data_IF_534972779726
#
_entry.id   IF_534972779726
#
_cell.length_a   1.000
_cell.length_b   1.000
_cell.length_c   1.000
_cell.angle_alpha   90.00
_cell.angle_beta   90.00
_cell.angle_gamma   90.00
#
_symmetry.space_group_name_H-M   'P 1'
#
loop_
_entity.id
_entity.type
_entity.pdbx_description
1 polymer ?
#
# COMPACT_ATOMS: atom_id res chain seq x y z
N UNK A 1 5.45 -4.91 32.10
CA UNK A 1 4.07 -5.49 31.27
C UNK A 1 4.75 -5.42 29.89
N UNK A 2 5.10 -6.60 29.10
CA UNK A 2 4.99 -6.80 27.76
C UNK A 2 3.75 -6.55 27.17
N UNK A 3 3.39 -5.97 26.64
CA UNK A 3 2.13 -6.21 26.08
C UNK A 3 2.44 -7.42 25.14
N UNK A 4 1.02 -8.41 25.08
CA UNK A 4 0.87 -9.42 24.41
C UNK A 4 1.21 -8.92 22.52
N UNK A 5 2.30 -9.33 21.97
CA UNK A 5 2.46 -8.76 20.36
C UNK A 5 0.89 -9.34 19.69
N UNK A 6 0.16 -8.34 19.17
CA UNK A 6 -0.88 -8.69 18.18
C UNK A 6 -1.04 -9.56 17.26
N UNK A 7 -1.45 -10.93 17.53
CA UNK A 7 -1.59 -11.80 16.27
C UNK A 7 -1.41 -10.99 14.78
N UNK A 8 -0.34 -11.46 14.06
CA UNK A 8 -0.22 -10.29 12.86
C UNK A 8 -0.64 -12.00 11.60
N UNK A 9 -1.35 -13.06 12.16
CA UNK A 9 -1.80 -13.72 11.38
C UNK A 9 -2.46 -13.78 10.47
N UNK A 10 -2.25 -13.57 9.17
CA UNK A 10 -3.15 -13.44 7.68
C UNK A 10 -4.63 -14.78 8.28
N UNK A 11 -6.00 -13.68 8.47
CA UNK A 11 -7.08 -14.87 8.61
C UNK A 11 -7.37 -15.38 7.57
N UNK A 12 -7.45 -16.46 6.93
CA UNK A 12 -8.44 -16.61 5.48
C UNK A 12 -9.70 -16.39 5.12
N UNK A 13 -9.99 -16.15 4.30
CA UNK A 13 -11.62 -16.34 4.40
C UNK A 13 -11.94 -16.47 2.28
N UNK A 14 -13.31 -15.48 2.52
CA UNK A 14 -13.53 -15.53 1.25
C UNK A 14 -14.44 -14.10 0.39
N UNK A 15 -14.14 -13.76 -0.50
CA UNK A 15 -15.00 -12.64 -0.82
C UNK A 15 -16.48 -12.83 -1.44
N UNK A 16 -16.73 -11.85 -1.69
CA UNK A 16 -18.64 -11.57 -2.42
C UNK A 16 -18.49 -12.36 -3.69
N UNK A 17 -17.44 -12.66 -4.33
CA UNK A 17 -17.34 -13.75 -5.82
C UNK A 17 -16.42 -14.88 -5.58
N UNK A 18 -16.84 -14.89 -4.32
CA UNK A 18 -16.21 -16.49 -3.95
C UNK A 18 -14.33 -16.82 -4.28
N UNK A 19 -13.77 -15.76 -4.11
CA UNK A 19 -12.16 -15.52 -4.11
C UNK A 19 -11.81 -15.60 -3.20
N UNK A 20 -10.31 -15.93 -2.76
CA UNK A 20 -10.07 -16.88 -1.73
C UNK A 20 -9.13 -15.49 -1.47
N UNK A 21 -9.04 -15.08 -0.69
CA UNK A 21 -8.43 -13.31 0.49
C UNK A 21 -7.91 -14.12 1.81
N UNK A 22 -6.64 -13.08 1.84
CA UNK A 22 -6.53 -13.19 3.47
C UNK A 22 -7.09 -11.67 3.89
N UNK A 23 -7.55 -11.84 4.96
CA UNK A 23 -7.75 -10.41 6.18
C UNK A 23 -6.14 -10.37 6.57
N UNK A 24 -5.47 -9.44 6.90
CA UNK A 24 -4.29 -9.16 7.88
C UNK A 24 -4.51 -8.23 8.52
N UNK A 25 -4.29 -8.44 9.85
CA UNK A 25 -4.24 -7.73 11.02
C UNK A 25 -3.16 -6.22 10.81
N UNK A 26 -3.92 -5.35 10.69
CA UNK A 26 -3.02 -3.74 11.04
C UNK A 26 -2.91 -3.59 12.53
N UNK A 27 -1.73 -4.04 13.37
CA UNK A 27 -1.79 -3.74 14.92
C UNK A 27 -1.77 -2.33 15.35
N UNK A 28 -1.36 -1.57 14.58
CA UNK A 28 -1.59 -0.20 14.90
C UNK A 28 -2.70 0.00 14.99
N UNK A 29 -3.93 0.16 14.63
CA UNK A 29 -5.00 0.50 14.43
C UNK A 29 -6.67 -0.21 14.62
N UNK A 30 -6.08 -1.04 14.91
CA UNK A 30 -7.39 -2.57 15.70
C UNK A 30 -7.76 -2.80 13.86
N UNK A 31 -8.08 -2.60 12.75
CA UNK A 31 -8.59 -3.16 11.70
C UNK A 31 -7.68 -4.38 11.07
N UNK A 32 -8.13 -4.84 10.20
CA UNK A 32 -7.92 -6.01 8.77
C UNK A 32 -7.69 -4.92 7.59
N UNK A 33 -6.57 -5.67 6.97
CA UNK A 33 -6.70 -5.23 5.67
C UNK A 33 -6.82 -6.09 4.91
N UNK A 34 -7.77 -6.23 3.69
CA UNK A 34 -8.03 -7.12 2.23
C UNK A 34 -7.51 -7.36 1.25
N UNK A 35 -7.02 -8.77 0.81
CA UNK A 35 -6.00 -9.02 -0.18
C UNK A 35 -6.11 -10.42 -0.89
N UNK A 36 -6.40 -10.66 -1.88
CA UNK A 36 -6.48 -11.96 -2.62
C UNK A 36 -5.01 -12.67 -2.02
N UNK A 37 -5.39 -14.05 -1.40
CA UNK A 37 -4.42 -14.99 -1.29
C UNK A 37 -2.77 -14.93 -2.07
N UNK A 38 -3.43 -15.34 -3.60
CA UNK A 38 -2.36 -15.55 -4.38
C UNK A 38 -1.12 -13.95 -4.54
N UNK A 39 -2.10 -12.91 -4.11
CA UNK A 39 -1.31 -11.58 -3.95
C UNK A 39 -0.47 -11.61 -2.70
N UNK A 40 -0.98 -11.65 -1.77
CA UNK A 40 -0.45 -11.98 -0.43
C UNK A 40 1.12 -12.91 -0.56
N UNK A 41 0.60 -13.93 -0.88
CA UNK A 41 1.57 -15.61 -0.86
C UNK A 41 2.68 -14.96 -1.77
N UNK A 42 2.61 -14.12 -2.74
CA UNK A 42 3.18 -13.71 -3.68
C UNK A 42 4.29 -12.72 -3.17
N UNK A 43 3.82 -11.46 -1.90
CA UNK A 43 4.19 -11.24 -1.76
C UNK A 43 5.54 -11.48 -0.62
N UNK A 44 5.36 -12.63 -0.15
CA UNK A 44 5.80 -12.99 1.42
C UNK A 44 6.92 -13.94 0.52
N UNK A 45 6.93 -14.46 -0.96
CA UNK A 45 8.23 -15.49 -1.68
C UNK A 45 8.65 -14.48 -2.08
N UNK A 46 8.85 -13.59 -2.14
CA UNK A 46 9.37 -11.79 -2.35
C UNK A 46 10.23 -11.56 -1.71
N UNK A 47 9.78 -11.97 0.06
CA UNK A 47 10.69 -11.93 1.19
C UNK A 47 9.59 -10.17 2.06
N UNK A 48 8.92 -9.85 1.33
CA UNK A 48 8.50 -8.96 2.04
C UNK A 48 7.61 -8.72 2.87
N UNK A 49 7.90 -9.02 4.42
CA UNK A 49 7.02 -9.03 5.42
C UNK A 49 5.96 -9.02 5.26
N UNK A 50 4.74 -9.76 6.36
CA UNK A 50 3.17 -9.37 6.59
C UNK A 50 2.95 -8.61 7.56
N UNK A 51 4.34 -7.98 8.24
CA UNK A 51 3.88 -7.21 9.37
C UNK A 51 3.88 -5.79 8.21
N UNK A 52 2.74 -5.36 8.47
CA UNK A 52 2.14 -4.10 7.66
C UNK A 52 1.50 -3.37 8.98
N UNK A 53 1.47 -1.70 8.43
CA UNK A 53 0.73 -0.51 9.38
C UNK A 53 -0.14 0.06 8.21
N UNK A 54 -0.75 0.43 8.89
CA UNK A 54 -1.58 1.74 8.59
C UNK A 54 -0.79 3.46 8.73
N UNK A 55 -0.35 4.23 8.28
CA UNK A 55 -0.39 5.40 8.02
C UNK A 55 -1.30 6.25 8.27
N UNK A 56 -2.20 6.72 8.20
CA UNK A 56 -3.38 7.04 8.12
C UNK A 56 -3.71 7.42 6.88
N UNK A 57 -2.97 7.23 5.63
CA UNK A 57 -3.57 6.98 4.39
C UNK A 57 -3.28 5.61 3.31
N UNK A 58 -2.35 5.06 3.77
CA UNK A 58 -2.10 3.77 3.13
C UNK A 58 -1.66 2.89 3.75
N UNK A 59 -1.91 1.00 3.43
CA UNK A 59 -1.12 0.30 4.08
C UNK A 59 0.34 -0.13 3.88
N UNK A 60 1.27 0.06 4.05
CA UNK A 60 2.96 0.52 4.37
C UNK A 60 3.46 -0.43 5.13
N UNK A 61 4.62 -1.22 4.31
CA UNK A 61 5.69 -2.13 5.27
C UNK A 61 6.55 -1.62 5.26
N UNK A 62 7.34 -1.77 6.43
CA UNK A 62 8.95 -1.69 6.02
C UNK A 62 10.05 -2.52 5.57
N UNK A 63 10.80 -2.02 4.99
CA UNK A 63 12.09 -2.56 4.45
C UNK A 63 13.39 -2.44 5.59
N UNK A 64 14.11 -3.73 4.77
CA UNK A 64 15.45 -3.78 5.73
C UNK A 64 16.52 -2.69 5.88
N UNK A 65 16.17 -1.36 4.65
CA UNK A 65 16.60 -0.39 4.31
C UNK A 65 16.68 0.83 5.30
N UNK A 66 15.31 0.58 6.06
CA UNK A 66 14.62 1.85 6.47
C UNK A 66 13.82 2.99 6.00
N UNK A 67 13.64 2.08 4.82
CA UNK A 67 12.71 2.83 4.03
C UNK A 67 10.97 1.83 4.26
N UNK A 68 10.36 3.02 3.73
CA UNK A 68 8.81 2.05 4.19
C UNK A 68 8.11 2.28 2.50
N UNK A 69 7.57 1.05 2.16
CA UNK A 69 6.99 0.94 1.01
C UNK A 69 5.64 0.44 0.94
N UNK A 70 4.76 1.57 0.19
CA UNK A 70 3.05 1.30 -0.03
C UNK A 70 2.84 -0.67 -0.78
N UNK A 71 2.07 -1.51 0.27
CA UNK A 71 1.87 -2.24 -0.44
C UNK A 71 0.82 -2.29 -0.90
N UNK A 72 0.25 -1.21 -1.62
CA UNK A 72 -0.70 -1.02 -3.13
C UNK A 72 -0.03 -1.32 -4.25
N UNK A 73 1.44 -0.36 -4.09
CA UNK A 73 2.53 -0.23 -4.96
C UNK A 73 2.92 -1.47 -5.14
N UNK A 74 2.77 -1.93 -4.62
CA UNK A 74 3.90 -3.76 -4.56
C UNK A 74 3.16 -4.67 -5.59
N UNK A 75 2.10 -4.73 -5.15
CA UNK A 75 0.94 -5.50 -5.61
C UNK A 75 0.67 -4.88 -7.13
N UNK A 76 0.74 -3.89 -7.60
CA UNK A 76 0.64 -3.13 -8.86
C UNK A 76 2.16 -3.19 -9.67
N UNK A 77 3.15 -3.59 -9.17
CA UNK A 77 4.39 -2.85 -9.50
C UNK A 77 4.44 -1.31 -10.20
N UNK A 78 3.55 -0.36 -9.68
CA UNK A 78 3.55 0.80 -10.33
C UNK A 78 4.84 1.08 -10.52
N UNK A 79 5.07 1.73 -11.59
CA UNK A 79 5.82 2.50 -12.30
C UNK A 79 5.89 3.79 -11.76
N UNK A 80 7.31 3.94 -11.77
CA UNK A 80 7.90 5.75 -11.20
C UNK A 80 7.12 6.82 -11.95
N UNK A 81 6.49 7.87 -10.95
CA UNK A 81 5.76 8.85 -11.27
C UNK A 81 4.03 8.69 -11.35
N UNK A 82 4.24 7.26 -10.74
CA UNK A 82 2.36 6.72 -10.96
C UNK A 82 2.26 6.67 -9.25
N UNK A 83 1.08 6.75 -9.26
CA UNK A 83 0.56 6.72 -7.99
C UNK A 83 -0.70 6.01 -8.23
N UNK A 84 -1.07 5.09 -7.11
CA UNK A 84 -1.76 3.68 -6.74
C UNK A 84 -3.44 4.73 -5.92
N UNK A 85 -4.32 4.59 -6.35
CA UNK A 85 -6.12 4.83 -6.08
C UNK A 85 -6.66 3.38 -5.99
N UNK A 86 -7.24 3.43 -4.75
CA UNK A 86 -8.41 2.12 -5.08
C UNK A 86 -9.84 2.86 -5.95
N UNK A 87 -10.30 1.81 -6.17
CA UNK A 87 -11.65 1.95 -7.18
C UNK A 87 -13.02 2.54 -6.23
N UNK A 88 -13.20 1.68 -5.33
CA UNK A 88 -13.82 2.11 -4.17
C UNK A 88 -14.13 3.14 -3.28
N UNK A 89 -12.44 3.49 -3.11
CA UNK A 89 -12.29 4.94 -1.91
C UNK A 89 -11.62 4.01 -0.38
N UNK A 90 -11.93 2.14 -0.82
CA UNK A 90 -11.32 2.08 0.77
C UNK A 90 -9.92 1.57 0.63
N UNK A 91 -9.15 2.48 1.27
CA UNK A 91 -7.59 2.46 1.35
C UNK A 91 -7.06 0.92 2.40
N UNK A 92 -8.05 0.11 2.74
CA UNK A 92 -8.15 -1.48 3.32
C UNK A 92 -8.70 -2.54 2.72
N UNK A 93 -9.10 -2.00 1.67
CA UNK A 93 -9.45 -3.31 0.22
C UNK A 93 -8.44 -3.02 -1.03
N UNK A 94 -7.64 -3.87 -1.12
CA UNK A 94 -6.00 -4.03 -1.34
C UNK A 94 -6.36 -5.37 -2.38
N UNK A 95 -7.45 -5.94 -2.54
CA UNK A 95 -7.48 -6.50 -3.87
C UNK A 95 -7.27 -6.18 -5.37
N UNK A 96 -6.42 -7.18 -5.55
CA UNK A 96 -5.63 -6.24 -6.97
C UNK A 96 -6.25 -5.50 -8.52
N UNK A 97 -7.96 -5.97 -8.69
CA UNK A 97 -8.80 -5.70 -8.94
C UNK A 97 -10.05 -3.80 -8.84
N UNK A 98 -9.53 -3.89 -7.44
CA UNK A 98 -9.76 -1.96 -6.75
C UNK A 98 -8.83 -1.76 -6.69
N UNK A 99 -7.82 -1.78 -7.39
CA UNK A 99 -6.51 -0.92 -7.71
C UNK A 99 -5.81 -0.53 -9.15
N UNK A 100 -6.07 0.45 -8.66
CA UNK A 100 -6.16 1.43 -10.10
C UNK A 100 -4.38 2.63 -10.06
N UNK A 101 -3.17 2.41 -11.28
CA UNK A 101 -2.22 3.15 -11.09
C UNK A 101 -2.50 4.36 -12.02
N UNK A 102 -2.47 5.51 -11.55
CA UNK A 102 -2.23 6.97 -12.75
C UNK A 102 -0.82 7.39 -12.99
N UNK A 103 -0.50 8.56 -13.54
CA UNK A 103 0.09 9.35 -13.57
C UNK A 103 0.03 10.29 -12.69
N UNK A 104 1.09 10.56 -11.86
CA UNK A 104 1.13 12.02 -11.18
C UNK A 104 1.32 13.01 -12.06
N UNK A 105 0.11 13.94 -11.91
CA UNK A 105 0.09 15.26 -12.58
C UNK A 105 1.28 16.04 -11.88
N UNK A 106 2.30 16.16 -12.47
CA UNK A 106 3.24 17.14 -12.27
C UNK A 106 2.75 18.24 -13.15
N UNK A 107 2.18 19.44 -12.30
CA UNK A 107 2.44 20.93 -12.75
C UNK A 107 3.93 21.43 -12.62
N UNK A 108 4.32 21.86 -14.01
CA UNK A 108 5.42 22.76 -14.09
C UNK A 108 5.57 23.29 -12.90
N UNK A 109 6.65 23.21 -12.21
CA UNK A 109 7.21 24.30 -11.25
C UNK A 109 7.31 25.26 -12.62
N UNK A 110 6.41 26.42 -12.23
CA UNK A 110 6.93 27.72 -12.70
C UNK A 110 8.65 27.84 -12.32
N UNK A 111 9.50 27.84 -13.15
CA UNK A 111 10.57 28.25 -13.21
C UNK A 111 10.81 29.77 -13.08
N UNK A 112 10.45 30.37 -11.66
CA UNK A 112 10.95 31.84 -12.19
C UNK A 112 11.98 32.29 -12.54
N UNK A 113 12.36 32.11 -13.93
CA UNK A 113 13.75 33.23 -14.10
C UNK A 113 13.23 34.39 -14.59
N UNK A 114 13.59 34.84 -13.51
CA UNK A 114 13.68 36.29 -12.89
C UNK A 114 14.85 37.29 -13.61
N UNK A 115 14.26 37.63 -14.88
CA UNK A 115 15.06 38.27 -15.81
C UNK A 115 15.70 39.54 -15.19
N UNK A 116 16.41 39.57 -14.36
CA UNK A 116 16.94 40.82 -14.27
C UNK A 116 17.42 41.55 -15.05
N UNK A 117 16.88 42.71 -15.06
CA UNK A 117 16.51 44.01 -16.04
C UNK A 117 17.93 45.10 -15.62
N UNK A 118 19.22 45.31 -15.86
CA UNK A 118 19.66 46.23 -15.25
C UNK A 118 19.90 47.41 -15.97
N UNK A 119 18.88 48.44 -14.90
CA UNK A 119 18.52 50.05 -15.08
C UNK A 119 20.29 50.59 -15.66
#
# INVERSE_FOLDING_TARGET
MPTPTPDRTPLPGTDDRGRYVYRVPLPNVGVSVMIYAEDYDSLIARGISGSWCWNGRSVVVGSRSGSTRTVARLLLNSPAGHRVHTRNGNNLDLRRDNLIAKPIRRYPRHTFTGRHRPL
#
